data_IF_519773423968
#
_entry.id   IF_519773423968
#
_cell.length_a   1.000
_cell.length_b   1.000
_cell.length_c   1.000
_cell.angle_alpha   90.00
_cell.angle_beta   90.00
_cell.angle_gamma   90.00
#
_symmetry.space_group_name_H-M   'P 1'
#
loop_
_entity.id
_entity.type
_entity.pdbx_description
1 polymer ?
#
# COMPACT_ATOMS: atom_id res chain seq x y z
N UNK A 1 -2.44 32.72 10.49
CA UNK A 1 -1.62 31.46 10.65
C UNK A 1 -2.68 30.39 10.87
N UNK A 2 -2.98 29.99 9.92
CA UNK A 2 -4.44 28.69 10.29
C UNK A 2 -2.99 27.17 11.02
N UNK A 3 -3.72 27.07 12.16
CA UNK A 3 -3.12 25.80 12.93
C UNK A 3 -3.86 24.44 11.91
N UNK A 4 -2.93 24.22 11.30
CA UNK A 4 -3.41 22.74 10.60
C UNK A 4 -3.81 22.05 11.55
N UNK A 5 -5.10 21.23 11.89
CA UNK A 5 -5.71 20.16 12.65
C UNK A 5 -4.06 18.82 12.53
N UNK A 6 -3.83 17.82 13.53
CA UNK A 6 -3.05 17.19 13.82
C UNK A 6 -3.62 15.59 13.51
N UNK A 7 -4.99 16.25 12.79
CA UNK A 7 -5.73 14.98 12.26
C UNK A 7 -6.23 14.91 11.03
N UNK A 8 -5.62 16.05 9.96
CA UNK A 8 -6.13 16.69 8.59
C UNK A 8 -5.22 15.14 7.49
N UNK A 9 -6.36 14.23 7.17
CA UNK A 9 -6.11 13.35 6.33
C UNK A 9 -5.88 14.31 4.75
N UNK A 10 -5.08 13.68 4.06
CA UNK A 10 -4.88 14.39 2.66
C UNK A 10 -5.34 12.92 1.76
N UNK A 11 -5.99 12.90 1.04
CA UNK A 11 -6.53 11.92 -0.10
C UNK A 11 -5.66 11.25 -1.21
N UNK A 12 -4.61 12.46 -0.97
CA UNK A 12 -3.34 12.61 -2.26
C UNK A 12 -3.96 12.67 -3.53
N UNK A 13 -2.79 12.38 -4.68
CA UNK A 13 -2.87 12.81 -5.78
C UNK A 13 -3.66 11.52 -6.51
N UNK A 14 -4.62 11.63 -7.91
CA UNK A 14 -4.74 10.47 -8.29
C UNK A 14 -3.55 9.90 -9.13
N UNK A 15 -2.91 8.90 -9.55
CA UNK A 15 -2.55 8.39 -10.35
C UNK A 15 -2.72 7.50 -10.91
N UNK A 16 -2.99 6.99 -12.42
CA UNK A 16 -2.96 6.31 -13.86
C UNK A 16 -2.15 4.90 -13.46
N UNK A 17 -2.64 4.01 -12.55
CA UNK A 17 -2.31 2.87 -12.77
C UNK A 17 -3.09 1.72 -12.64
N UNK A 18 -2.26 0.68 -13.14
CA UNK A 18 -3.11 -0.87 -12.92
C UNK A 18 -1.91 -1.90 -12.32
N UNK A 19 -2.69 -2.58 -11.47
CA UNK A 19 -1.92 -3.71 -11.22
C UNK A 19 -1.82 -4.91 -12.34
N UNK A 20 -0.67 -5.75 -13.22
CA UNK A 20 -0.65 -6.40 -13.84
C UNK A 20 -0.19 -7.96 -13.47
N UNK A 21 0.02 -7.91 -12.00
CA UNK A 21 0.13 -9.39 -11.76
C UNK A 21 -0.58 -10.02 -11.33
N UNK A 22 -0.98 -11.20 -11.37
CA UNK A 22 -1.95 -12.31 -10.42
C UNK A 22 -1.63 -12.62 -9.07
N UNK A 23 -2.52 -12.44 -7.99
CA UNK A 23 -2.34 -12.44 -6.95
C UNK A 23 -2.97 -13.83 -6.88
N UNK A 24 -1.96 -14.80 -5.45
CA UNK A 24 -2.54 -16.36 -5.42
C UNK A 24 -3.96 -16.24 -4.22
N UNK A 25 -4.68 -16.84 -3.50
CA UNK A 25 -5.87 -16.64 -2.93
C UNK A 25 -5.58 -15.82 -1.70
N UNK A 26 -4.61 -16.15 -1.05
CA UNK A 26 -3.91 -15.76 0.13
C UNK A 26 -3.73 -14.18 -0.13
N UNK A 27 -3.32 -14.35 -0.96
CA UNK A 27 -2.67 -12.44 -0.91
C UNK A 27 -4.20 -11.63 -1.30
N UNK A 28 -4.84 -12.25 -2.04
CA UNK A 28 -6.40 -11.66 -2.60
C UNK A 28 -7.55 -11.51 -1.10
N UNK A 29 -7.12 -12.65 -0.51
CA UNK A 29 -7.66 -11.85 0.91
C UNK A 29 -7.25 -11.22 1.46
N UNK A 30 -5.44 -10.99 1.98
CA UNK A 30 -5.24 -10.13 2.08
C UNK A 30 -5.15 -8.32 2.16
N UNK A 31 -5.32 -8.38 0.60
CA UNK A 31 -5.99 -6.80 -0.11
C UNK A 31 -7.22 -6.49 0.39
N UNK A 32 -7.83 -7.56 0.38
CA UNK A 32 -9.86 -7.32 0.42
C UNK A 32 -9.73 -6.98 1.60
N UNK A 33 -9.12 -7.41 2.66
CA UNK A 33 -9.21 -6.93 4.36
C UNK A 33 -8.55 -5.88 4.57
N UNK A 34 -7.27 -5.28 4.07
CA UNK A 34 -7.10 -3.98 3.77
C UNK A 34 -7.57 -3.01 3.41
N UNK A 35 -8.27 -3.21 2.29
CA UNK A 35 -8.87 -1.70 1.56
C UNK A 35 -9.99 -1.25 2.23
N UNK A 36 -10.98 -1.74 3.32
CA UNK A 36 -11.96 -0.63 3.77
C UNK A 36 -11.16 0.03 5.03
N UNK A 37 -10.34 -0.02 5.40
CA UNK A 37 -9.51 0.98 6.29
C UNK A 37 -8.53 1.60 6.07
N UNK A 38 -8.82 2.73 6.70
CA UNK A 38 -7.38 4.10 6.28
C UNK A 38 -5.94 3.14 6.56
N UNK A 39 -6.07 2.73 7.99
CA UNK A 39 -4.65 1.92 9.06
C UNK A 39 -4.43 0.59 8.80
N UNK A 40 -3.92 -0.51 8.42
CA UNK A 40 -3.60 -1.36 8.70
C UNK A 40 -2.11 -1.92 8.85
N UNK A 41 -1.88 -2.88 9.18
CA UNK A 41 -0.71 -3.65 9.46
C UNK A 41 -1.08 -5.23 8.90
N UNK A 42 -0.28 -5.46 7.54
CA UNK A 42 -0.01 -6.71 7.31
C UNK A 42 1.24 -7.27 7.46
N UNK A 43 1.13 -8.16 8.50
CA UNK A 43 1.84 -9.23 9.16
C UNK A 43 1.70 -10.91 8.41
N UNK A 44 2.55 -10.81 7.75
CA UNK A 44 2.92 -11.92 6.83
C UNK A 44 4.65 -12.85 7.14
N UNK A 45 4.60 -13.63 6.47
CA UNK A 45 5.86 -14.51 6.57
C UNK A 45 6.67 -13.98 5.74
N UNK A 46 7.96 -14.24 5.32
CA UNK A 46 8.97 -14.20 4.68
C UNK A 46 8.29 -15.09 3.54
N UNK A 47 8.88 -14.60 2.05
CA UNK A 47 8.40 -14.81 0.41
C UNK A 47 6.73 -15.51 0.23
N UNK A 48 5.85 -14.69 1.43
CA UNK A 48 4.33 -14.44 1.47
C UNK A 48 4.00 -13.42 -0.03
N UNK A 49 5.24 -12.61 0.10
CA UNK A 49 5.52 -11.92 -1.30
C UNK A 49 4.35 -10.28 -0.69
N UNK A 50 4.27 -9.80 0.26
CA UNK A 50 4.25 -8.33 1.06
C UNK A 50 4.53 -7.45 -0.12
N UNK A 51 5.70 -7.73 -0.96
CA UNK A 51 5.70 -6.21 -1.65
C UNK A 51 4.55 -6.27 -2.85
N UNK A 52 4.55 -7.30 -3.79
CA UNK A 52 3.40 -7.59 -4.40
C UNK A 52 1.81 -6.92 -3.84
N UNK A 53 1.71 -8.00 -2.49
CA UNK A 53 0.44 -6.98 -2.25
C UNK A 53 -0.36 -5.73 -1.89
N UNK A 54 1.46 -5.29 -1.22
CA UNK A 54 1.26 -3.88 -1.60
C UNK A 54 0.87 -3.06 -2.53
N UNK A 55 1.87 -3.52 -3.76
CA UNK A 55 1.40 -3.03 -5.23
C UNK A 55 0.26 -3.55 -5.61
N UNK A 56 -0.57 -4.04 -5.15
CA UNK A 56 -1.95 -4.27 -5.56
C UNK A 56 -2.74 -3.34 -4.49
N UNK A 57 -2.43 -3.03 -3.55
CA UNK A 57 -2.68 -2.20 -2.79
C UNK A 57 -2.71 -0.69 -3.37
N UNK A 58 -1.49 -0.37 -3.38
CA UNK A 58 -1.22 0.86 -4.28
C UNK A 58 -2.52 0.98 -5.53
N UNK A 59 -2.66 0.11 -6.34
CA UNK A 59 -3.07 0.11 -7.83
C UNK A 59 -4.74 0.37 -7.77
N UNK A 60 -5.05 -0.80 -6.77
CA UNK A 60 -6.35 -0.61 -6.26
C UNK A 60 -6.81 0.97 -5.68
N UNK A 61 -5.84 1.48 -4.57
CA UNK A 61 -6.55 3.37 -4.25
C UNK A 61 -6.09 4.14 -4.62
N UNK A 62 -5.38 3.90 -5.97
CA UNK A 62 -4.84 4.74 -7.38
C UNK A 62 -4.41 6.17 -6.93
N UNK A 63 -3.73 6.17 -5.43
CA UNK A 63 -3.14 7.32 -5.47
C UNK A 63 -2.24 7.21 -5.19
N UNK A 64 -0.96 8.67 -5.29
CA UNK A 64 0.31 8.54 -4.75
C UNK A 64 0.60 7.95 -3.28
N UNK A 65 1.81 7.38 -3.65
CA UNK A 65 2.33 6.43 -2.15
C UNK A 65 3.72 6.52 -1.81
N UNK A 66 4.01 7.23 -0.70
CA UNK A 66 5.45 6.83 0.20
C UNK A 66 5.69 5.67 0.76
N UNK A 67 6.79 5.12 0.10
CA UNK A 67 7.26 3.47 0.46
C UNK A 67 8.52 4.26 1.30
N UNK A 68 8.51 3.89 2.62
CA UNK A 68 9.56 3.55 3.82
C UNK A 68 10.33 2.14 3.69
N UNK A 69 11.57 2.47 3.58
CA UNK A 69 12.28 1.29 3.65
C UNK A 69 13.88 1.91 4.41
N UNK A 70 14.01 1.11 5.23
CA UNK A 70 15.23 1.23 6.38
C UNK A 70 16.29 1.13 5.50
N UNK A 71 16.26 0.79 4.61
CA UNK A 71 18.54 0.47 3.56
C UNK A 71 17.85 0.89 2.13
N UNK A 72 18.95 1.06 1.53
CA UNK A 72 18.63 1.30 0.14
C UNK A 72 18.48 0.15 -0.93
N UNK A 73 18.80 -0.62 -0.68
CA UNK A 73 18.93 -2.08 -1.30
C UNK A 73 17.30 -2.68 -1.44
N UNK A 74 16.38 -2.57 -0.63
CA UNK A 74 14.99 -2.89 -0.74
C UNK A 74 14.46 -1.68 -1.61
N UNK A 75 15.07 -0.66 -2.00
CA UNK A 75 14.71 0.39 -3.03
C UNK A 75 14.74 -0.19 -4.45
N UNK A 76 15.48 -1.04 -4.61
CA UNK A 76 15.80 -1.90 -5.98
C UNK A 76 14.74 -3.08 -6.30
N UNK A 77 13.70 -3.20 -5.21
CA UNK A 77 13.48 -5.11 -5.10
C UNK A 77 11.66 -4.32 -5.44
#
# INVERSE_FOLDING_TARGET
MEEQDPHERVDGKPVDVEFVGTLRPDQEEAVAAMLPHDVGMLCAPTAFGKTVTGAAIIARRRVNTLILVHRAELLRQ
#
